data_IF_158707232555
#
_entry.id   IF_158707232555
#
_cell.length_a   1.000
_cell.length_b   1.000
_cell.length_c   1.000
_cell.angle_alpha   90.00
_cell.angle_beta   90.00
_cell.angle_gamma   90.00
#
_symmetry.space_group_name_H-M   'P 1'
#
loop_
_entity.id
_entity.type
_entity.pdbx_description
1 polymer ?
#
# COMPACT_ATOMS: atom_id res chain seq x y z
N UNK A 1 0.21 -14.70 8.41
CA UNK A 1 -0.36 -14.10 7.27
C UNK A 1 -0.30 -12.43 7.31
N UNK A 2 -0.64 -11.33 8.62
CA UNK A 2 -0.57 -10.33 8.30
C UNK A 2 0.87 -8.99 7.73
N UNK A 3 2.19 -9.65 8.33
CA UNK A 3 2.74 -9.17 8.01
C UNK A 3 3.23 -9.06 6.37
N UNK A 4 2.75 -10.78 5.43
CA UNK A 4 3.34 -10.28 4.51
C UNK A 4 2.28 -10.26 3.47
N UNK A 5 1.43 -9.24 4.00
CA UNK A 5 0.00 -8.43 3.70
C UNK A 5 0.72 -6.96 3.26
N UNK A 6 1.11 -6.62 4.51
CA UNK A 6 1.83 -5.35 4.85
C UNK A 6 2.79 -5.19 3.85
N UNK A 7 3.77 -6.27 3.56
CA UNK A 7 4.96 -6.20 3.10
C UNK A 7 4.26 -6.16 1.16
N UNK A 8 3.06 -6.68 0.63
CA UNK A 8 2.84 -6.55 -0.27
C UNK A 8 2.33 -4.93 -0.81
N UNK A 9 1.30 -4.60 0.29
CA UNK A 9 0.73 -3.05 0.37
C UNK A 9 1.97 -2.57 -0.16
N UNK A 10 2.94 -1.95 1.42
CA UNK A 10 3.88 -1.31 0.29
C UNK A 10 4.69 -1.47 -0.25
N UNK A 11 5.11 -2.29 -0.82
CA UNK A 11 5.90 -3.06 -1.96
C UNK A 11 4.89 -2.20 -3.12
N UNK A 12 3.26 -2.20 -3.66
CA UNK A 12 2.33 -1.81 -4.39
C UNK A 12 2.60 -0.34 -3.96
N UNK A 13 2.60 0.06 -3.35
CA UNK A 13 3.05 1.47 -2.90
C UNK A 13 4.00 2.08 -3.56
N UNK A 14 5.26 1.32 -3.29
CA UNK A 14 6.21 1.84 -3.76
C UNK A 14 6.68 2.21 -4.79
N UNK A 15 6.52 0.97 -5.44
CA UNK A 15 6.59 0.90 -7.28
C UNK A 15 5.29 1.69 -7.86
N UNK A 16 4.58 2.01 -7.13
CA UNK A 16 3.71 2.93 -7.54
C UNK A 16 3.59 4.52 -7.46
N UNK A 17 4.60 5.12 -6.56
CA UNK A 17 5.33 6.19 -6.01
C UNK A 17 3.78 6.98 -5.09
N UNK A 18 3.32 6.21 -3.92
CA UNK A 18 2.27 6.29 -3.13
C UNK A 18 0.91 6.14 -3.63
N UNK A 19 0.60 5.94 -5.16
CA UNK A 19 -0.77 6.12 -5.89
C UNK A 19 -1.38 5.00 -5.59
N UNK A 20 -1.97 4.86 -4.51
CA UNK A 20 -3.18 3.93 -4.31
C UNK A 20 -3.95 3.34 -5.33
N UNK A 21 -4.40 4.25 -6.17
CA UNK A 21 -5.43 3.39 -7.15
C UNK A 21 -4.86 2.67 -8.26
N UNK A 22 -3.60 2.94 -8.55
CA UNK A 22 -2.55 2.09 -9.07
C UNK A 22 -2.46 0.70 -8.53
N UNK A 23 -1.70 1.18 -6.95
CA UNK A 23 -1.04 -0.01 -6.29
C UNK A 23 -2.68 -1.34 -6.06
N UNK A 24 -3.95 -0.57 -6.10
CA UNK A 24 -5.06 -1.61 -6.43
C UNK A 24 -4.60 -2.16 -7.09
N UNK A 25 -4.68 -1.50 -8.19
CA UNK A 25 -5.10 -2.18 -9.55
C UNK A 25 -3.84 -3.19 -9.82
N UNK A 26 -2.38 -3.15 -9.45
CA UNK A 26 -1.31 -3.98 -8.95
C UNK A 26 -1.63 -5.39 -8.25
N UNK A 27 -2.64 -5.17 -6.96
CA UNK A 27 -2.37 -5.95 -5.87
C UNK A 27 -3.88 -6.66 -6.26
N UNK A 28 -4.76 -6.15 -8.14
CA UNK A 28 -6.09 -7.09 -8.37
C UNK A 28 -6.93 -6.44 -7.13
N UNK A 29 -7.38 -5.51 -6.35
CA UNK A 29 -8.19 -5.49 -5.12
C UNK A 29 -9.08 -4.34 -5.53
N UNK A 30 -10.20 -4.13 -5.21
CA UNK A 30 -10.92 -2.95 -4.90
C UNK A 30 -10.33 -1.86 -4.25
N UNK A 31 -9.88 -0.33 -4.35
CA UNK A 31 -9.24 0.59 -3.99
C UNK A 31 -10.22 0.90 -2.78
N UNK A 32 -11.64 0.35 -2.25
CA UNK A 32 -11.65 0.64 -0.67
C UNK A 32 -11.37 -0.46 0.27
N UNK A 33 -10.90 -1.53 -0.16
CA UNK A 33 -10.40 -2.60 0.09
C UNK A 33 -8.86 -2.04 0.59
N UNK A 34 -8.01 -2.05 -0.47
CA UNK A 34 -6.78 -1.73 -0.13
C UNK A 34 -6.54 -0.32 1.22
N UNK A 35 -7.76 0.64 0.85
CA UNK A 35 -7.79 2.40 1.71
C UNK A 35 -7.94 1.44 2.99
N UNK A 36 -8.99 0.33 3.36
CA UNK A 36 -9.14 -0.14 4.92
C UNK A 36 -7.77 -0.98 5.08
N UNK A 37 -7.55 -1.40 4.09
CA UNK A 37 -6.08 -2.43 4.90
C UNK A 37 -5.18 -1.58 5.31
N UNK A 38 -5.02 -0.41 4.50
CA UNK A 38 -3.99 0.78 4.85
C UNK A 38 -4.03 1.67 5.97
N UNK A 39 -5.30 1.97 6.55
CA UNK A 39 -5.64 2.54 7.63
C UNK A 39 -5.79 1.31 8.57
N UNK A 40 -6.31 0.17 8.77
CA UNK A 40 -6.30 -1.05 9.30
C UNK A 40 -4.85 -1.24 10.17
N UNK A 41 -3.76 -1.07 9.19
CA UNK A 41 -2.23 -1.61 9.35
C UNK A 41 -1.28 -0.52 9.51
N UNK A 42 -1.97 0.93 9.63
CA UNK A 42 -1.18 1.99 9.57
C UNK A 42 -0.06 2.27 8.70
N UNK A 43 -0.68 1.97 7.43
CA UNK A 43 0.61 2.14 6.48
C UNK A 43 0.61 3.38 5.91
N UNK A 44 2.05 4.16 5.94
CA UNK A 44 2.47 5.24 5.01
C UNK A 44 2.06 5.31 3.61
N UNK A 45 1.35 6.20 3.17
CA UNK A 45 0.84 6.26 2.12
C UNK A 45 1.68 7.47 1.01
N UNK A 46 2.38 8.36 1.72
CA UNK A 46 3.49 9.59 1.16
C UNK A 46 4.39 8.75 0.69
N UNK A 47 4.79 9.60 -0.52
CA UNK A 47 6.38 9.28 -1.06
C UNK A 47 7.66 9.48 -0.03
N UNK A 48 7.66 10.18 0.75
CA UNK A 48 8.61 11.16 1.93
C UNK A 48 8.88 9.74 2.82
N UNK A 49 7.74 9.23 3.20
CA UNK A 49 7.78 8.15 4.12
C UNK A 49 8.44 6.79 3.90
N UNK A 50 8.62 6.51 2.17
CA UNK A 50 8.79 5.31 1.57
C UNK A 50 10.61 5.54 1.48
N UNK A 51 11.26 6.82 1.51
CA UNK A 51 12.19 7.34 1.18
C UNK A 51 13.40 7.08 2.16
N UNK A 52 12.84 7.38 3.46
CA UNK A 52 13.42 7.02 4.92
C UNK A 52 14.16 5.74 5.62
N UNK A 53 13.90 4.47 4.97
CA UNK A 53 13.90 3.13 4.86
C UNK A 53 14.39 2.47 4.42
#
# INVERSE_FOLDING_TARGET
MQKYEVELIRCALVRTGGRQRRAAKLLNVKISTLNAKIKRYGIATSGLEFALR
#
